data_IF_568694204030
#
_entry.id   IF_568694204030
#
_cell.length_a   1.000
_cell.length_b   1.000
_cell.length_c   1.000
_cell.angle_alpha   90.00
_cell.angle_beta   90.00
_cell.angle_gamma   90.00
#
_symmetry.space_group_name_H-M   'P 1'
#
loop_
_entity.id
_entity.type
_entity.pdbx_description
1 polymer ?
#
# COMPACT_ATOMS: atom_id res chain seq x y z
N UNK A 1 38.26 25.15 -21.05
CA UNK A 1 37.12 25.77 -20.04
C UNK A 1 35.57 25.43 -20.85
N UNK A 2 34.84 24.28 -21.29
CA UNK A 2 34.07 23.89 -21.79
C UNK A 2 32.68 24.15 -20.92
N UNK A 3 31.91 25.33 -20.97
CA UNK A 3 30.40 26.12 -20.24
C UNK A 3 29.54 25.03 -20.82
N UNK A 4 29.00 23.73 -20.04
CA UNK A 4 27.87 23.09 -20.40
C UNK A 4 26.72 24.03 -20.20
N UNK A 5 25.94 24.65 -20.99
CA UNK A 5 24.36 24.82 -20.91
C UNK A 5 23.42 23.34 -20.12
N UNK A 6 22.70 24.25 -19.27
CA UNK A 6 21.73 23.65 -18.34
C UNK A 6 20.87 23.07 -19.44
N UNK A 7 20.27 21.67 -19.31
CA UNK A 7 18.93 21.38 -20.28
C UNK A 7 18.02 21.17 -19.41
N UNK A 8 17.15 22.47 -19.42
CA UNK A 8 15.81 22.48 -19.18
C UNK A 8 15.11 21.43 -19.09
N UNK A 9 14.99 20.64 -18.46
CA UNK A 9 13.55 19.29 -18.51
C UNK A 9 11.84 19.85 -18.12
N UNK A 10 11.12 19.27 -18.85
CA UNK A 10 9.70 20.06 -18.96
C UNK A 10 9.50 20.18 -17.42
N UNK A 11 9.28 21.43 -16.93
CA UNK A 11 8.82 21.61 -15.77
C UNK A 11 7.17 21.32 -16.42
N UNK A 12 6.74 19.85 -16.02
CA UNK A 12 5.30 19.62 -15.78
C UNK A 12 4.69 20.15 -14.10
N UNK A 13 4.06 20.90 -14.60
CA UNK A 13 3.14 21.90 -13.29
C UNK A 13 1.66 20.96 -12.84
N UNK A 14 2.15 19.97 -12.05
CA UNK A 14 1.25 18.82 -11.83
C UNK A 14 0.54 19.89 -10.66
N UNK A 15 -0.96 19.25 -11.11
CA UNK A 15 -2.38 19.93 -10.78
C UNK A 15 -2.13 19.48 -9.24
N UNK A 16 -2.15 19.39 -8.01
CA UNK A 16 -1.70 18.42 -6.86
C UNK A 16 -3.76 18.20 -6.93
N UNK A 17 -4.20 17.05 -7.69
CA UNK A 17 -5.29 16.61 -6.63
C UNK A 17 -5.25 15.49 -5.60
N UNK A 18 -5.32 15.92 -4.19
CA UNK A 18 -4.96 14.86 -2.94
C UNK A 18 -5.89 13.47 -3.42
N UNK A 19 -4.56 12.35 -3.49
CA UNK A 19 -5.34 11.23 -3.83
C UNK A 19 -5.61 10.57 -2.60
N UNK A 20 -5.99 10.83 -1.41
CA UNK A 20 -6.32 9.81 -0.52
C UNK A 20 -7.72 9.23 -0.81
N UNK A 21 -8.03 8.24 -0.26
CA UNK A 21 -9.12 7.42 -0.31
C UNK A 21 -9.49 7.34 1.55
N UNK A 22 -10.88 8.69 1.90
CA UNK A 22 -10.77 8.93 3.19
C UNK A 22 -11.89 7.66 3.37
N UNK A 23 -12.56 6.81 2.83
CA UNK A 23 -12.58 5.92 2.97
C UNK A 23 -11.93 4.54 4.23
N UNK A 24 -11.04 4.51 3.07
CA UNK A 24 -9.88 3.57 3.61
C UNK A 24 -9.37 4.14 4.30
N UNK A 25 -8.94 4.97 4.80
CA UNK A 25 -8.28 5.88 5.70
C UNK A 25 -9.08 6.02 7.13
N UNK A 26 -10.33 5.90 7.43
CA UNK A 26 -11.57 5.98 8.16
C UNK A 26 -11.65 4.26 8.48
N UNK A 27 -11.63 3.90 8.03
CA UNK A 27 -11.53 1.82 7.77
C UNK A 27 -10.00 1.54 8.34
N UNK A 28 -8.89 2.01 8.30
CA UNK A 28 -8.00 1.69 9.50
C UNK A 28 -7.87 2.32 10.86
N UNK A 29 -8.16 3.48 10.64
CA UNK A 29 -8.40 4.34 11.85
C UNK A 29 -9.14 3.08 13.34
N UNK A 30 -10.47 2.90 12.39
CA UNK A 30 -11.54 2.04 13.26
C UNK A 30 -10.99 0.78 13.32
N UNK A 31 -9.93 0.29 12.76
CA UNK A 31 -9.61 -0.98 12.83
C UNK A 31 -8.71 -1.42 14.15
N UNK A 32 -8.40 -0.48 15.01
CA UNK A 32 -7.90 -0.26 16.10
C UNK A 32 -8.45 -0.32 17.37
N UNK A 33 -10.08 -0.10 17.47
CA UNK A 33 -10.98 0.49 18.42
C UNK A 33 -10.58 -1.07 19.47
N UNK A 34 -10.81 -1.87 19.08
CA UNK A 34 -10.34 -3.33 20.08
C UNK A 34 -9.13 -2.96 21.09
N UNK A 35 -7.54 -2.40 20.00
CA UNK A 35 -6.32 -3.00 19.94
C UNK A 35 -6.05 -1.88 21.14
N UNK A 36 -5.54 -2.13 22.27
CA UNK A 36 -5.12 -1.28 23.47
C UNK A 36 -4.03 -0.28 22.75
N UNK A 37 -3.72 1.12 23.07
CA UNK A 37 -2.79 2.00 22.92
C UNK A 37 -1.40 1.62 22.99
N UNK A 38 -1.10 0.59 23.93
CA UNK A 38 0.22 0.50 24.27
C UNK A 38 0.79 -1.07 23.87
N UNK A 39 -0.34 -1.56 23.08
CA UNK A 39 -0.07 -2.86 21.72
C UNK A 39 1.07 -2.46 20.78
N UNK A 40 1.87 -2.89 21.27
CA UNK A 40 3.29 -2.60 20.06
C UNK A 40 3.31 -3.61 19.09
N UNK A 41 2.39 -4.68 19.37
CA UNK A 41 2.58 -5.69 18.34
C UNK A 41 1.42 -5.45 16.78
N UNK A 42 0.58 -4.75 16.84
CA UNK A 42 -0.36 -4.56 15.96
C UNK A 42 -0.30 -2.76 16.20
N UNK A 43 0.25 -1.90 14.96
CA UNK A 43 0.59 -0.89 15.65
C UNK A 43 0.32 0.07 13.72
N UNK A 44 -0.04 -0.87 12.86
CA UNK A 44 -0.32 -0.35 11.37
C UNK A 44 -1.42 -1.27 11.13
N UNK A 45 -2.29 -0.44 10.31
CA UNK A 45 -3.73 -1.22 9.60
C UNK A 45 -3.54 -0.77 8.19
N UNK A 46 -3.98 -2.12 7.69
CA UNK A 46 -4.00 -1.71 5.69
C UNK A 46 -5.55 -1.87 4.93
N UNK A 47 -6.17 -1.11 4.23
CA UNK A 47 -6.88 -1.42 3.58
C UNK A 47 -6.83 -1.64 2.27
N UNK A 48 -7.81 -2.09 1.76
CA UNK A 48 -7.88 -2.59 0.35
C UNK A 48 -9.33 -2.12 -0.15
N UNK A 49 -9.47 -1.91 -1.06
CA UNK A 49 -10.45 -1.81 -2.23
C UNK A 49 -10.66 -2.49 -3.43
N UNK A 50 -11.57 -3.46 -4.00
CA UNK A 50 -11.56 -4.53 -4.65
C UNK A 50 -12.20 -3.35 -6.03
N UNK A 51 -11.46 -3.56 -7.30
CA UNK A 51 -11.43 -2.80 -8.49
C UNK A 51 -13.19 -3.47 -8.88
N UNK A 52 -13.54 -4.87 -8.67
CA UNK A 52 -15.09 -5.72 -9.10
C UNK A 52 -16.05 -5.49 -8.60
N UNK A 53 -15.54 -5.56 -6.88
CA UNK A 53 -17.22 -5.15 -6.53
C UNK A 53 -17.08 -4.11 -5.49
N UNK A 54 -15.89 -3.15 -5.69
CA UNK A 54 -15.55 -2.16 -4.52
C UNK A 54 -15.67 -2.21 -3.21
N UNK A 55 -16.00 -3.68 -2.55
CA UNK A 55 -15.49 -4.17 -1.34
C UNK A 55 -14.49 -3.36 -0.65
N UNK A 56 -14.42 -3.11 0.67
CA UNK A 56 -13.09 -2.92 1.23
C UNK A 56 -12.77 -3.79 2.29
N UNK A 57 -11.69 -4.00 2.67
CA UNK A 57 -11.00 -4.84 3.66
C UNK A 57 -10.20 -4.37 4.21
N UNK A 58 -9.63 -4.41 5.74
CA UNK A 58 -8.37 -4.11 6.83
C UNK A 58 -8.20 -5.14 7.55
N UNK A 59 -7.14 -4.75 7.55
CA UNK A 59 -6.15 -5.64 8.89
C UNK A 59 -5.24 -5.15 9.19
N UNK A 60 -5.05 -5.79 10.55
CA UNK A 60 -3.53 -5.12 11.18
C UNK A 60 -2.46 -5.97 10.97
N UNK A 61 -1.27 -5.14 11.32
CA UNK A 61 -0.11 -5.85 11.39
C UNK A 61 -0.11 -6.68 12.23
N UNK A 62 0.76 -7.85 12.20
CA UNK A 62 1.42 -8.94 13.15
C UNK A 62 2.60 -8.99 13.36
N UNK A 63 3.41 -7.98 14.30
CA UNK A 63 5.14 -7.78 14.46
C UNK A 63 5.30 -9.28 15.16
N UNK A 64 6.57 -9.36 14.75
CA UNK A 64 6.99 -10.79 15.14
C UNK A 64 8.46 -10.29 14.76
N UNK A 65 9.44 -10.95 14.98
CA UNK A 65 11.00 -10.84 14.67
C UNK A 65 11.92 -11.46 13.83
N UNK A 66 10.71 -12.66 13.73
CA UNK A 66 11.22 -14.05 12.41
C UNK A 66 10.16 -13.17 11.25
N UNK A 67 9.85 -11.88 11.22
CA UNK A 67 9.88 -11.41 10.06
C UNK A 67 8.01 -11.32 10.16
N UNK A 68 7.36 -11.10 10.85
CA UNK A 68 5.79 -10.78 11.26
C UNK A 68 5.15 -9.81 9.90
N UNK A 69 3.88 -10.56 9.15
CA UNK A 69 3.10 -9.94 8.20
C UNK A 69 3.25 -8.23 8.82
N UNK A 70 3.21 -7.27 7.44
CA UNK A 70 2.78 -5.97 7.54
C UNK A 70 1.27 -6.25 7.22
N UNK A 71 0.76 -5.08 7.62
CA UNK A 71 -0.51 -4.50 7.49
C UNK A 71 -1.31 -4.95 6.52
N UNK A 72 -0.18 -4.68 5.15
CA UNK A 72 -0.99 -4.86 3.81
C UNK A 72 -0.73 -6.21 3.36
N UNK A 73 0.05 -7.23 3.84
CA UNK A 73 0.22 -8.81 3.69
C UNK A 73 -1.19 -9.37 4.74
N UNK A 74 -1.57 -8.86 5.65
CA UNK A 74 -2.30 -9.24 6.34
C UNK A 74 -4.05 -8.81 5.51
N UNK A 75 -4.12 -7.46 5.08
CA UNK A 75 -5.22 -7.69 4.37
C UNK A 75 -5.81 -7.90 3.20
N UNK A 76 -3.96 -8.22 2.15
CA UNK A 76 -4.13 -9.18 1.15
C UNK A 76 -5.18 -10.96 1.63
N UNK A 77 -4.57 -11.28 2.88
CA UNK A 77 -4.89 -12.65 3.27
C UNK A 77 -6.63 -12.29 3.94
N UNK A 78 -6.92 -11.69 4.10
CA UNK A 78 -8.14 -11.25 4.59
C UNK A 78 -9.39 -11.12 3.40
N UNK A 79 -9.09 -9.92 2.28
CA UNK A 79 -9.71 -9.90 1.37
C UNK A 79 -9.81 -11.13 0.53
N UNK A 80 -8.57 -12.25 0.15
CA UNK A 80 -8.50 -13.38 -0.34
C UNK A 80 -9.85 -14.06 0.56
N UNK A 81 -9.70 -14.05 1.48
CA UNK A 81 -10.78 -14.67 2.39
C UNK A 81 -12.43 -14.36 2.20
N UNK A 82 -12.53 -13.43 1.66
CA UNK A 82 -13.62 -12.98 0.87
C UNK A 82 -13.93 -13.24 -0.34
N UNK A 83 -13.21 -13.53 -0.83
CA UNK A 83 -13.27 -13.39 -2.49
C UNK A 83 -12.73 -12.45 -3.50
N UNK A 84 -11.98 -11.64 -2.48
CA UNK A 84 -11.11 -10.31 -3.32
C UNK A 84 -9.53 -10.85 -3.27
N UNK A 85 -9.59 -10.91 -4.51
CA UNK A 85 -7.59 -11.74 -4.93
C UNK A 85 -6.78 -10.35 -5.36
N UNK A 86 -5.71 -10.15 -4.53
CA UNK A 86 -4.80 -9.27 -5.11
C UNK A 86 -4.97 -8.87 -6.24
N UNK A 87 -5.34 -9.81 -7.17
CA UNK A 87 -5.36 -9.50 -8.44
C UNK A 87 -6.60 -8.46 -9.13
N UNK A 88 -7.55 -8.08 -8.21
CA UNK A 88 -8.85 -7.60 -8.40
C UNK A 88 -8.97 -6.46 -7.49
N UNK A 89 -7.36 -6.19 -6.53
CA UNK A 89 -7.37 -5.00 -5.89
C UNK A 89 -7.16 -3.71 -6.46
N UNK A 90 -7.92 -2.70 -6.52
CA UNK A 90 -7.54 -1.32 -7.11
C UNK A 90 -6.59 -0.23 -6.43
N UNK A 91 -6.80 -0.67 -4.86
CA UNK A 91 -5.97 0.63 -4.06
C UNK A 91 -6.06 -0.17 -2.45
N UNK A 92 -4.50 0.48 -2.60
CA UNK A 92 -4.08 -0.27 -1.10
C UNK A 92 -4.00 1.58 -0.08
N UNK A 93 -3.93 1.61 0.85
CA UNK A 93 -3.36 2.18 1.72
C UNK A 93 -3.37 1.36 3.42
N UNK A 94 -1.52 2.15 3.98
CA UNK A 94 -1.55 1.71 5.35
C UNK A 94 -1.25 3.00 6.19
N UNK A 95 -1.84 2.83 7.46
CA UNK A 95 -1.99 3.38 8.40
C UNK A 95 -1.59 3.48 9.39
N UNK A 96 -0.05 4.16 10.27
CA UNK A 96 0.36 3.64 11.16
C UNK A 96 -0.62 4.46 12.46
N UNK A 97 -0.70 3.85 13.38
CA UNK A 97 -0.85 3.92 15.20
C UNK A 97 0.43 5.02 15.67
N UNK A 98 0.44 5.86 15.81
CA UNK A 98 2.03 6.61 16.96
C UNK A 98 0.93 7.43 17.76
N UNK A 99 1.48 7.22 19.24
CA UNK A 99 1.61 8.30 20.07
C UNK A 99 2.41 9.70 19.78
N UNK A 100 1.50 10.58 20.16
CA UNK A 100 2.15 12.18 19.81
C UNK A 100 3.72 12.19 21.15
N UNK A 101 3.85 11.69 22.00
CA UNK A 101 5.27 11.62 22.33
C UNK A 101 6.58 11.09 21.19
N UNK A 102 6.49 10.21 20.72
CA UNK A 102 6.98 9.49 19.86
C UNK A 102 6.98 10.26 18.67
N UNK A 103 6.65 11.02 18.18
CA UNK A 103 6.00 11.59 16.88
C UNK A 103 7.15 13.01 17.20
N UNK A 104 7.07 13.63 18.44
CA UNK A 104 7.98 14.91 18.38
C UNK A 104 9.46 14.78 18.66
N UNK A 105 10.20 13.95 18.74
CA UNK A 105 11.00 13.43 18.93
C UNK A 105 11.91 12.78 17.39
N UNK A 106 11.02 12.30 16.49
CA UNK A 106 11.15 12.33 15.15
C UNK A 106 11.42 13.64 13.95
N UNK A 107 10.89 14.98 14.36
CA UNK A 107 11.02 16.38 13.65
C UNK A 107 10.01 15.95 12.38
N UNK A 108 9.34 15.28 12.29
CA UNK A 108 8.10 15.09 11.53
C UNK A 108 7.20 15.67 10.87
N UNK A 109 7.40 16.25 9.66
CA UNK A 109 6.47 17.27 9.19
C UNK A 109 5.11 17.13 9.28
N UNK A 110 4.35 18.11 10.06
CA UNK A 110 2.57 17.96 10.15
C UNK A 110 2.19 17.69 9.09
N UNK A 111 1.44 16.36 9.26
CA UNK A 111 0.09 15.81 7.82
C UNK A 111 -1.00 16.14 8.03
N UNK A 112 -1.89 16.29 7.58
CA UNK A 112 -3.43 16.94 7.60
C UNK A 112 -4.19 16.32 8.31
N UNK A 113 -3.68 14.80 8.62
CA UNK A 113 -4.24 14.15 10.28
C UNK A 113 -3.70 13.97 11.27
N UNK A 114 -2.65 14.87 11.44
CA UNK A 114 -1.83 15.17 12.70
C UNK A 114 -2.73 15.91 13.90
N UNK A 115 -3.69 14.88 14.40
CA UNK A 115 -4.58 15.47 15.17
C UNK A 115 -6.23 14.71 14.96
N UNK A 116 -5.61 13.58 14.60
CA UNK A 116 -6.94 12.15 13.77
C UNK A 116 -6.49 10.97 15.12
N UNK A 117 -7.89 11.36 16.12
CA UNK A 117 -7.35 9.95 17.12
C UNK A 117 -8.14 10.45 18.02
N UNK A 118 -8.75 10.21 19.52
CA UNK A 118 -8.81 9.82 20.77
C UNK A 118 -7.72 10.24 21.19
N UNK A 119 -7.57 11.63 22.21
CA UNK A 119 -6.25 11.72 23.09
C UNK A 119 -5.10 11.56 22.40
N UNK A 120 -3.99 11.24 23.34
CA UNK A 120 -2.74 11.33 22.92
C UNK A 120 -2.17 10.26 21.48
N UNK A 121 -2.87 9.93 20.69
CA UNK A 121 -2.70 9.06 19.22
C UNK A 121 -2.94 9.68 18.26
N UNK A 122 -2.17 9.47 17.40
CA UNK A 122 -2.13 10.36 15.68
C UNK A 122 -2.17 8.91 14.99
N UNK A 123 -2.95 8.97 13.57
CA UNK A 123 -3.02 8.26 12.83
C UNK A 123 -2.17 9.03 11.64
N UNK A 124 -1.22 8.30 10.72
CA UNK A 124 -0.89 8.75 9.45
C UNK A 124 -0.78 7.71 8.59
N UNK A 125 -0.60 8.13 7.12
CA UNK A 125 -0.60 7.27 6.11
C UNK A 125 1.12 6.64 6.20
N UNK A 126 1.60 5.89 5.79
CA UNK A 126 3.22 5.30 5.54
C UNK A 126 3.36 4.60 4.25
N UNK A 127 4.48 4.73 3.81
CA UNK A 127 4.96 3.80 2.88
C UNK A 127 4.53 2.42 3.18
N UNK A 128 4.45 1.49 2.26
CA UNK A 128 4.63 0.26 2.44
C UNK A 128 6.31 0.01 1.94
N UNK A 129 6.81 -0.72 2.76
CA UNK A 129 7.93 -1.68 3.04
C UNK A 129 8.68 -1.90 2.02
N UNK A 130 9.92 -2.24 1.59
CA UNK A 130 10.12 -3.23 0.30
C UNK A 130 9.51 -4.52 0.81
N UNK A 131 9.14 -5.43 1.33
CA UNK A 131 8.71 -6.52 1.35
C UNK A 131 7.07 -6.34 0.75
N UNK A 132 6.60 -5.39 0.95
CA UNK A 132 5.33 -5.50 1.03
C UNK A 132 5.29 -4.60 -0.55
N UNK A 133 5.99 -3.71 -1.37
CA UNK A 133 6.53 -3.16 -2.30
C UNK A 133 6.62 -4.62 -3.64
N UNK A 134 7.39 -5.11 -2.90
CA UNK A 134 7.91 -5.95 -3.94
C UNK A 134 6.89 -7.29 -4.07
N UNK A 135 5.78 -7.58 -2.62
CA UNK A 135 4.69 -8.36 -2.95
C UNK A 135 3.72 -8.04 -3.69
N UNK A 136 3.10 -6.85 -3.79
CA UNK A 136 2.21 -5.89 -4.33
C UNK A 136 2.59 -6.19 -5.93
N UNK A 137 4.13 -5.38 -6.68
CA UNK A 137 4.54 -5.94 -7.79
C UNK A 137 4.01 -7.31 -8.77
N UNK A 138 4.67 -8.33 -7.51
CA UNK A 138 4.07 -9.53 -8.10
C UNK A 138 2.82 -9.86 -8.16
N UNK A 139 2.04 -9.80 -7.43
CA UNK A 139 0.63 -9.94 -6.97
C UNK A 139 0.18 -9.40 -8.43
N UNK A 140 0.22 -8.15 -9.00
CA UNK A 140 -0.23 -6.73 -9.31
C UNK A 140 0.32 -5.55 -9.16
N UNK A 141 1.05 -5.39 -10.27
CA UNK A 141 1.87 -3.60 -10.19
C UNK A 141 0.90 -2.79 -10.92
N UNK A 142 -0.67 -2.43 -11.24
CA UNK A 142 -1.16 -2.06 -11.42
C UNK A 142 -2.36 -1.92 -10.40
N UNK A 143 -1.89 -2.11 -8.86
CA UNK A 143 -2.47 -1.83 -7.69
C UNK A 143 -2.01 -0.09 -7.83
N UNK A 144 -3.23 0.93 -7.12
CA UNK A 144 -3.00 1.89 -6.59
C UNK A 144 -2.44 1.96 -5.00
N UNK A 145 -1.53 2.49 -4.60
CA UNK A 145 -0.80 2.16 -3.47
C UNK A 145 -0.74 3.70 -3.03
N UNK A 146 -1.47 4.40 -1.69
CA UNK A 146 -1.12 4.96 -1.24
C UNK A 146 0.06 5.40 -0.40
N UNK A 147 0.76 6.84 -0.98
CA UNK A 147 1.92 7.00 -0.16
C UNK A 147 2.32 8.34 0.28
N UNK A 148 3.08 8.94 0.76
CA UNK A 148 3.06 10.12 1.15
C UNK A 148 4.15 10.34 0.62
N UNK A 149 4.26 11.22 -0.28
CA UNK A 149 5.57 11.94 -1.32
C UNK A 149 6.64 12.43 -0.35
N UNK A 150 7.42 13.33 -1.09
CA UNK A 150 8.63 13.85 -0.60
C UNK A 150 8.42 15.01 0.65
N UNK A 151 7.28 15.77 0.19
CA UNK A 151 6.49 16.82 0.62
C UNK A 151 5.66 16.69 2.05
N UNK A 152 5.86 15.43 2.24
CA UNK A 152 4.37 14.89 3.09
C UNK A 152 3.26 14.91 2.38
N UNK A 153 3.03 15.13 1.47
CA UNK A 153 1.39 14.77 1.05
C UNK A 153 1.15 13.53 0.44
N UNK A 154 -0.21 12.97 0.27
CA UNK A 154 -0.65 12.16 0.31
C UNK A 154 -1.02 11.83 -1.43
N UNK A 155 -0.52 10.47 -1.95
CA UNK A 155 -0.37 10.97 -3.41
C UNK A 155 -0.66 9.03 -3.89
N UNK A 156 -1.03 8.96 -4.75
CA UNK A 156 -1.75 7.31 -5.53
C UNK A 156 -0.71 7.51 -6.42
N UNK A 157 0.34 6.18 -6.22
CA UNK A 157 1.09 5.64 -6.87
C UNK A 157 0.74 4.26 -7.53
N UNK A 158 1.21 3.58 -8.87
CA UNK A 158 1.07 2.08 -9.06
C UNK A 158 1.93 1.22 -8.34
N UNK A 159 1.81 0.26 -7.87
CA UNK A 159 2.97 -0.79 -7.02
C UNK A 159 4.21 -1.27 -7.67
N UNK A 160 4.39 -1.26 -9.28
CA UNK A 160 5.37 -0.84 -10.84
C UNK A 160 6.06 0.42 -10.72
N UNK A 161 5.33 1.33 -9.73
CA UNK A 161 6.36 2.73 -9.58
C UNK A 161 7.17 2.74 -8.84
N UNK A 162 6.88 2.08 -7.46
CA UNK A 162 7.34 2.01 -6.44
C UNK A 162 8.64 1.42 -6.05
N UNK A 163 9.41 0.56 -7.01
CA UNK A 163 10.57 -0.18 -6.85
C UNK A 163 11.30 0.36 -8.21
N UNK A 164 12.52 1.12 -8.25
CA UNK A 164 13.20 1.29 -9.42
C UNK A 164 13.59 0.40 -10.43
N UNK A 165 14.22 -0.80 -9.34
CA UNK A 165 15.02 -1.90 -10.32
C UNK A 165 14.60 -2.70 -9.65
N UNK A 166 13.12 -3.72 -10.05
CA UNK A 166 12.75 -4.68 -9.17
C UNK A 166 13.39 -5.89 -9.56
N UNK A 167 13.54 -6.68 -8.78
CA UNK A 167 13.53 -8.43 -9.25
C UNK A 167 12.34 -8.83 -9.55
N UNK A 168 12.42 -9.01 -11.03
CA UNK A 168 11.06 -9.93 -11.89
C UNK A 168 11.56 -10.96 -11.46
N UNK A 169 10.22 -11.78 -10.55
CA UNK A 169 10.40 -13.32 -10.31
C UNK A 169 9.53 -13.82 -11.73
N UNK A 170 10.23 -13.74 -12.52
CA UNK A 170 9.59 -14.24 -13.76
C UNK A 170 8.30 -15.57 -13.75
N UNK A 171 8.96 -16.58 -12.54
CA UNK A 171 7.75 -17.92 -13.08
C UNK A 171 6.68 -17.31 -12.04
N UNK A 172 6.82 -16.76 -10.89
CA UNK A 172 5.53 -16.14 -9.86
C UNK A 172 4.85 -17.19 -8.71
N UNK A 173 4.40 -17.19 -8.12
CA UNK A 173 4.10 -17.58 -6.65
C UNK A 173 2.56 -19.04 -8.11
N UNK A 174 2.63 -18.53 -9.57
CA UNK A 174 1.53 -19.46 -9.87
C UNK A 174 1.73 -20.40 -10.94
N UNK A 175 2.92 -20.07 -11.87
CA UNK A 175 2.57 -20.82 -13.33
C UNK A 175 1.57 -19.71 -14.39
N UNK A 176 1.28 -18.82 -13.82
CA UNK A 176 0.31 -18.04 -14.18
C UNK A 176 0.17 -17.93 -15.98
N UNK A 177 1.23 -17.28 -16.42
CA UNK A 177 1.33 -17.42 -17.93
C UNK A 177 1.16 -18.86 -18.47
N UNK A 178 2.28 -20.19 -17.99
CA UNK A 178 1.80 -21.21 -18.17
C UNK A 178 0.29 -22.16 -18.09
N UNK A 179 -0.07 -21.67 -16.98
CA UNK A 179 -1.34 -22.02 -17.00
C UNK A 179 -2.42 -21.26 -17.96
N UNK A 180 -2.32 -20.00 -18.02
CA UNK A 180 -2.93 -19.13 -18.95
C UNK A 180 -2.70 -20.06 -20.36
N UNK A 181 -1.89 -20.36 -20.94
CA UNK A 181 -1.21 -21.07 -22.20
C UNK A 181 -1.94 -22.28 -22.01
N UNK A 182 -1.92 -22.89 -21.40
CA UNK A 182 -2.35 -24.11 -21.64
C UNK A 182 -4.36 -24.01 -20.84
N UNK A 183 -4.84 -22.99 -20.65
CA UNK A 183 -6.15 -23.05 -21.20
C UNK A 183 -6.34 -22.56 -22.22
N UNK A 184 -5.61 -21.41 -22.75
CA UNK A 184 -6.17 -21.02 -24.42
C UNK A 184 -5.68 -22.26 -25.45
N UNK A 185 -4.56 -23.35 -24.77
CA UNK A 185 -4.06 -24.34 -25.67
C UNK A 185 -5.66 -25.44 -25.73
N UNK A 186 -5.94 -25.53 -24.76
CA UNK A 186 -6.97 -26.18 -24.36
C UNK A 186 -8.42 -25.89 -24.93
N UNK A 187 -8.69 -24.85 -25.54
CA UNK A 187 -9.97 -24.58 -26.24
C UNK A 187 -9.59 -24.23 -27.50
N UNK A 188 -8.57 -24.86 -28.01
CA UNK A 188 -8.40 -25.20 -29.82
C UNK A 188 -8.48 -26.61 -30.31
N UNK A 189 -9.26 -27.58 -29.42
CA UNK A 189 -9.33 -28.67 -29.38
C UNK A 189 -11.03 -29.74 -29.70
N UNK A 190 -12.37 -29.11 -29.77
CA UNK A 190 -13.53 -29.32 -29.88
C UNK A 190 -14.19 -28.91 -31.12
N UNK A 191 -13.71 -29.27 -32.02
CA UNK A 191 -14.66 -29.12 -33.83
C UNK A 191 -14.61 -30.60 -34.27
#
# INVERSE_FOLDING_TARGET
MTTSSPKTGPTATATTTTHLDPELFDLCVRAFAGVPVADDNHTVAAAVRSRRTGETVVALNVYHFTGGPCAELCAFGAAAARGVLPTDVETIIAVCRRQKEQQQQQQLQKGPWDGAGDGDVVFRVINPCGRCAQTMLDYNPEIGVIVMDRHGREVKTRARDLVAYPSVWEDGNTGREEKRKALEAGRTGEE
#
